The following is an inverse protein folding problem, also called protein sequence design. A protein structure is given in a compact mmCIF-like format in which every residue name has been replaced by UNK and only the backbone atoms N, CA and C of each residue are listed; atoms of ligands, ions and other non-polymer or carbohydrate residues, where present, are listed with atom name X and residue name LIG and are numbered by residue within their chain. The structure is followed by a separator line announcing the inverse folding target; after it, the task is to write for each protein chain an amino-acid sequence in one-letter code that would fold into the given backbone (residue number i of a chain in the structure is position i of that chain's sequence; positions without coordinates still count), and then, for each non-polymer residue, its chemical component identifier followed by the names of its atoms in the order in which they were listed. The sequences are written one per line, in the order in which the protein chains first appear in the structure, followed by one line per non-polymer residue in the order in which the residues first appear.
data_IF_660422447565
#
_entry.id   IF_660422447565
#
_cell.length_a   1.000
_cell.length_b   1.000
_cell.length_c   1.000
_cell.angle_alpha   90.00
_cell.angle_beta   90.00
_cell.angle_gamma   90.00
#
_symmetry.space_group_name_H-M   'P 1'
#
loop_
_entity.id
_entity.type
_entity.pdbx_description
1 polymer ?
#
# COMPACT_ATOMS: atom_id res chain seq x y z
N UNK A 1 -3.38 24.15 -6.82
CA UNK A 1 -5.10 24.67 -6.26
C UNK A 1 -5.21 22.91 -5.41
N UNK A 2 -5.27 22.91 -4.34
CA UNK A 2 -6.04 21.69 -3.89
C UNK A 2 -7.11 20.92 -4.14
N UNK A 3 -7.75 19.92 -4.49
CA UNK A 3 -9.04 19.90 -5.06
C UNK A 3 -9.61 20.06 -3.81
N UNK A 4 -11.03 19.95 -4.27
CA UNK A 4 -12.45 19.76 -3.71
C UNK A 4 -12.57 18.53 -3.21
N UNK A 5 -12.74 18.56 -2.19
CA UNK A 5 -13.37 16.97 -1.82
C UNK A 5 -14.76 16.04 -2.46
N UNK A 6 -15.66 17.20 -2.56
CA UNK A 6 -17.04 16.66 -3.75
C UNK A 6 -16.85 16.04 -5.40
N UNK A 7 -15.34 16.61 -5.69
CA UNK A 7 -15.00 16.47 -6.88
C UNK A 7 -14.21 14.99 -7.39
N UNK A 8 -13.59 15.17 -6.33
CA UNK A 8 -13.44 13.52 -5.95
C UNK A 8 -14.18 12.03 -5.54
N UNK A 9 -15.35 12.99 -4.81
CA UNK A 9 -16.53 12.17 -4.60
C UNK A 9 -17.21 11.65 -6.02
N UNK A 10 -17.36 12.57 -6.98
CA UNK A 10 -18.02 12.61 -7.88
C UNK A 10 -17.10 11.16 -9.12
N UNK A 11 -16.26 11.52 -9.03
CA UNK A 11 -15.26 10.49 -10.07
C UNK A 11 -15.06 8.49 -8.87
N UNK A 12 -15.34 9.05 -8.14
CA UNK A 12 -15.30 7.36 -7.16
C UNK A 12 -16.76 7.10 -6.63
N UNK A 13 -17.82 7.94 -7.35
CA UNK A 13 -19.28 7.80 -7.03
C UNK A 13 -19.65 6.46 -7.42
N UNK A 14 -18.92 5.50 -8.22
CA UNK A 14 -19.39 4.18 -8.70
C UNK A 14 -19.08 2.94 -7.91
N UNK A 15 -17.81 3.25 -7.40
CA UNK A 15 -17.07 1.92 -6.45
C UNK A 15 -17.38 1.87 -5.29
N UNK A 16 -18.51 2.69 -4.56
CA UNK A 16 -18.77 2.35 -3.06
C UNK A 16 -18.67 3.50 -2.20
N UNK A 17 -19.03 3.96 -1.16
CA UNK A 17 -18.13 4.48 -0.07
C UNK A 17 -17.61 5.85 -0.05
N UNK A 18 -18.27 6.12 -1.17
CA UNK A 18 -17.01 7.39 -1.69
C UNK A 18 -17.09 9.01 -0.88
N UNK A 19 -18.29 8.55 -0.20
CA UNK A 19 -18.07 9.92 1.08
C UNK A 19 -16.71 9.80 1.40
N UNK A 20 -16.63 8.43 2.53
CA UNK A 20 -15.88 8.42 3.30
C UNK A 20 -14.36 8.08 2.69
N UNK A 21 -14.43 7.45 1.67
CA UNK A 21 -12.86 7.02 0.89
C UNK A 21 -12.65 8.87 0.11
N UNK A 22 -13.37 9.85 -0.63
CA UNK A 22 -12.77 10.97 -0.72
C UNK A 22 -11.89 11.57 0.46
N UNK A 23 -12.66 11.58 1.45
CA UNK A 23 -12.34 12.26 2.64
C UNK A 23 -10.65 11.24 3.32
N UNK A 24 -10.63 10.45 3.11
CA UNK A 24 -9.50 9.50 3.35
C UNK A 24 -8.30 9.74 2.28
N UNK A 25 -8.65 9.89 1.01
CA UNK A 25 -7.74 10.21 0.06
C UNK A 25 -7.03 11.44 0.19
N UNK A 26 -8.09 12.60 0.73
CA UNK A 26 -7.10 13.85 0.50
C UNK A 26 -6.33 14.30 1.76
N UNK A 27 -7.18 13.77 3.35
CA UNK A 27 -6.11 13.64 4.30
C UNK A 27 -5.09 12.64 4.01
N UNK A 28 -4.75 11.32 3.70
CA UNK A 28 -3.99 10.49 3.11
C UNK A 28 -2.81 11.27 2.57
N UNK A 29 -2.90 12.15 1.38
CA UNK A 29 -2.87 12.76 0.41
C UNK A 29 -1.41 13.74 0.69
N UNK A 30 -2.68 14.66 2.07
CA UNK A 30 -1.49 15.74 2.94
C UNK A 30 -0.58 15.23 3.78
N UNK A 31 -0.96 14.49 4.85
CA UNK A 31 -0.24 13.69 5.81
C UNK A 31 0.84 13.09 5.39
N UNK A 32 1.11 12.67 3.57
CA UNK A 32 2.09 11.73 3.30
C UNK A 32 3.61 12.93 2.80
N UNK A 33 2.77 13.80 2.36
CA UNK A 33 3.70 15.22 1.82
C UNK A 33 4.29 15.53 2.85
N UNK A 34 3.81 15.58 4.30
CA UNK A 34 4.50 16.15 5.59
C UNK A 34 5.44 15.52 5.75
N UNK A 35 6.66 16.08 6.39
CA UNK A 35 7.79 15.46 6.73
C UNK A 35 7.52 14.57 8.49
N UNK A 36 6.15 14.47 8.48
CA UNK A 36 6.24 14.42 10.19
C UNK A 36 5.85 12.94 10.28
N UNK A 37 6.28 11.73 9.41
CA UNK A 37 5.54 9.89 9.37
C UNK A 37 6.89 9.46 9.30
N UNK A 38 7.81 8.00 9.74
CA UNK A 38 8.40 7.61 9.40
C UNK A 38 7.38 6.03 9.01
N UNK A 39 6.83 5.74 9.46
CA UNK A 39 6.14 4.45 8.81
C UNK A 39 4.89 4.71 8.04
N UNK A 40 4.61 3.73 7.49
CA UNK A 40 3.44 4.24 5.88
C UNK A 40 2.27 3.92 7.24
N UNK A 41 1.89 2.91 8.48
CA UNK A 41 1.24 2.63 9.04
C UNK A 41 0.68 3.93 9.41
N UNK A 42 1.38 4.97 9.82
CA UNK A 42 1.34 6.09 10.58
C UNK A 42 0.39 7.17 9.83
N UNK A 43 0.55 6.72 8.51
CA UNK A 43 -0.68 7.34 7.38
C UNK A 43 -2.17 7.22 7.70
N UNK A 44 -3.18 7.97 7.02
CA UNK A 44 -4.35 7.86 7.33
C UNK A 44 -4.90 6.90 6.44
N UNK A 45 -5.95 5.92 6.73
CA UNK A 45 -6.48 5.07 5.60
C UNK A 45 -5.56 4.00 5.23
N UNK A 46 -4.07 3.99 5.49
CA UNK A 46 -3.25 2.84 5.74
C UNK A 46 -3.00 1.80 6.42
N UNK A 47 -4.29 0.36 6.65
CA UNK A 47 -4.13 -0.68 7.08
C UNK A 47 -3.31 -1.84 6.80
N UNK A 48 -2.84 -2.41 7.48
CA UNK A 48 -2.14 -3.96 7.24
C UNK A 48 -1.61 -4.11 5.96
N UNK A 49 -2.89 -4.48 5.03
CA UNK A 49 -2.72 -4.54 3.56
C UNK A 49 -1.82 -3.51 2.91
N UNK A 50 -1.92 -2.42 3.05
CA UNK A 50 -1.41 -1.28 1.97
C UNK A 50 -0.08 -1.03 2.50
N UNK A 51 0.46 -1.14 3.98
CA UNK A 51 1.51 -1.90 4.89
C UNK A 51 2.40 -2.71 4.25
N UNK A 52 1.90 -4.01 4.33
CA UNK A 52 2.68 -5.30 3.38
C UNK A 52 2.69 -4.74 2.14
N UNK A 53 1.93 -4.49 1.73
CA UNK A 53 2.13 -3.98 0.37
C UNK A 53 3.47 -2.36 -0.35
N UNK A 54 3.39 -1.80 0.68
CA UNK A 54 4.46 -0.62 0.62
C UNK A 54 5.59 -1.46 1.02
N UNK A 55 5.96 -2.08 1.77
CA UNK A 55 6.93 -3.18 2.58
C UNK A 55 7.96 -4.06 1.26
N UNK A 56 6.75 -4.30 0.70
CA UNK A 56 7.28 -5.28 -0.53
C UNK A 56 7.25 -5.26 -1.45
N UNK A 57 6.47 -3.85 -2.24
CA UNK A 57 6.90 -3.50 -3.65
C UNK A 57 7.38 -1.85 -3.38
N UNK A 58 7.54 -1.27 -2.73
CA UNK A 58 8.69 0.21 -2.71
C UNK A 58 9.73 -0.24 -1.73
N UNK A 59 10.00 -0.51 -0.64
CA UNK A 59 10.98 -0.93 0.14
C UNK A 59 11.88 -2.25 0.04
N UNK A 60 11.24 -3.05 -0.68
CA UNK A 60 11.79 -4.48 -0.86
C UNK A 60 11.98 -4.54 0.56
N UNK A 61 11.40 -4.74 1.23
CA UNK A 61 11.66 -5.96 2.45
C UNK A 61 10.41 -6.57 2.76
N UNK A 62 10.46 -7.32 1.55
CA UNK A 62 8.97 -8.50 1.37
C UNK A 62 9.28 -9.77 2.22
N UNK A 63 10.66 -10.13 2.58
CA UNK A 63 10.86 -11.04 3.55
C UNK A 63 10.55 -10.56 5.17
N UNK A 64 10.16 -9.54 5.24
CA UNK A 64 9.75 -9.34 6.40
C UNK A 64 8.18 -8.82 7.27
N UNK A 65 7.86 -9.01 6.24
CA UNK A 65 6.05 -8.77 6.22
C UNK A 65 5.47 -10.70 5.88
N UNK A 66 4.34 -10.81 6.39
CA UNK A 66 3.55 -11.89 6.04
C UNK A 66 2.18 -11.13 5.68
N UNK A 67 1.71 -11.04 4.20
CA UNK A 67 0.25 -10.59 4.07
C UNK A 67 -0.25 -11.42 4.52
N UNK A 68 -2.21 -10.95 4.77
CA UNK A 68 -3.36 -11.71 4.96
C UNK A 68 -4.50 -11.60 3.37
N UNK A 69 -3.61 -10.51 2.67
CA UNK A 69 -5.09 -10.10 1.56
C UNK A 69 -4.30 -11.50 0.82
N UNK A 70 -5.17 -11.60 -0.05
CA UNK A 70 -5.37 -13.05 -0.95
C UNK A 70 -4.60 -13.11 -2.26
N UNK A 71 -4.54 -11.70 -2.77
CA UNK A 71 -3.92 -11.56 -3.87
C UNK A 71 -2.20 -11.20 -3.46
N UNK A 72 -1.96 -10.47 -2.40
CA UNK A 72 -1.02 -10.02 -1.88
C UNK A 72 0.01 -11.31 -1.53
N UNK A 73 -0.78 -12.47 -0.60
CA UNK A 73 0.00 -13.58 -0.73
C UNK A 73 -0.07 -14.28 -2.07
N UNK A 74 -0.05 -14.78 -2.59
CA UNK A 74 -0.13 -15.06 -4.33
C UNK A 74 1.27 -14.64 -4.68
N UNK A 75 1.40 -13.08 -4.88
CA UNK A 75 2.65 -12.44 -5.12
C UNK A 75 3.43 -12.87 -4.18
N UNK A 76 3.87 -12.76 -2.94
CA UNK A 76 4.24 -13.14 -1.45
C UNK A 76 5.18 -14.63 -1.78
N UNK A 77 4.08 -15.01 -2.08
CA UNK A 77 4.88 -16.86 -2.23
C UNK A 77 5.93 -17.27 -3.68
N UNK A 78 5.34 -16.47 -4.58
CA UNK A 78 5.50 -16.18 -5.47
C UNK A 78 7.40 -15.62 -5.67
N UNK A 79 7.27 -14.77 -4.81
CA UNK A 79 8.54 -14.36 -4.49
C UNK A 79 9.65 -15.39 -3.60
N UNK A 80 8.88 -16.02 -2.84
CA UNK A 80 9.84 -17.14 -1.50
C UNK A 80 10.28 -17.81 -2.74
N UNK A 81 9.71 -18.38 -3.70
CA UNK A 81 9.67 -19.72 -4.82
C UNK A 81 11.26 -19.16 -5.58
N UNK A 82 11.16 -17.84 -6.07
CA UNK A 82 11.70 -17.37 -6.97
C UNK A 82 13.31 -16.99 -6.81
N UNK A 83 13.25 -16.08 -4.79
CA UNK A 83 14.24 -16.00 -4.20
C UNK A 83 14.65 -16.93 -3.76
N UNK A 84 14.26 -18.13 -3.07
CA UNK A 84 14.82 -19.37 -2.92
C UNK A 84 15.35 -20.02 -4.10
N UNK A 85 15.13 -20.09 -5.58
CA UNK A 85 15.94 -20.88 -6.52
C UNK A 85 17.04 -19.88 -6.61
N UNK A 86 16.96 -18.75 -7.04
CA UNK A 86 18.48 -17.83 -6.96
C UNK A 86 19.26 -17.69 -6.28
N UNK A 87 19.03 -18.41 -5.18
CA UNK A 87 20.02 -18.55 -4.10
C UNK A 87 20.45 -20.08 -4.00
N UNK A 88 20.30 -20.83 -5.06
CA UNK A 88 20.26 -21.97 -5.10
C UNK A 88 21.69 -21.94 -6.07
N UNK A 89 21.05 -21.03 -7.06
CA UNK A 89 21.74 -21.16 -8.39
C UNK A 89 23.42 -20.23 -8.20
N UNK A 90 23.19 -19.13 -6.70
CA UNK A 90 24.82 -18.61 -6.38
C UNK A 90 24.35 -17.34 -7.10
N UNK A 91 23.45 -16.71 -7.16
CA UNK A 91 23.62 -15.62 -7.95
C UNK A 91 23.72 -14.24 -7.23
N UNK A 92 22.86 -14.59 -5.88
CA UNK A 92 23.04 -13.19 -4.61
C UNK A 92 23.57 -14.10 -3.63
#
# INVERSE_FOLDING_TARGET
MEVVTEDIEKVIKSLGLFRKRAQMIQRLSQEYLEDGWTHVTQLHGVGKYAADAYAIFCTGKWDRVKPMDHKLNEYWDFLWFVCTELKKEGEL
#
